data_IF_350478655933
#
_entry.id   IF_350478655933
#
_cell.length_a   1.000
_cell.length_b   1.000
_cell.length_c   1.000
_cell.angle_alpha   90.00
_cell.angle_beta   90.00
_cell.angle_gamma   90.00
#
_symmetry.space_group_name_H-M   'P 1'
#
loop_
_entity.id
_entity.type
_entity.pdbx_description
1 polymer ?
#
# COMPACT_ATOMS: atom_id res chain seq x y z
N UNK A 1 -5.58 -1.24 13.99
CA UNK A 1 -7.09 -1.29 13.33
C UNK A 1 -6.95 -3.20 13.29
N UNK A 2 -7.87 -3.81 13.89
CA UNK A 2 -7.93 -5.26 13.47
C UNK A 2 -9.39 -5.65 13.00
N UNK A 3 -9.67 -6.67 12.17
CA UNK A 3 -10.89 -6.95 11.82
C UNK A 3 -10.75 -8.22 12.44
N UNK A 4 -12.60 -8.51 12.50
CA UNK A 4 -12.73 -9.97 13.67
C UNK A 4 -12.34 -11.62 12.96
N UNK A 5 -12.23 -11.97 14.10
CA UNK A 5 -11.87 -13.06 13.98
C UNK A 5 -12.47 -14.23 14.60
N UNK A 6 -11.86 -15.15 14.96
CA UNK A 6 -12.44 -16.40 15.54
C UNK A 6 -12.85 -16.39 16.91
N UNK A 7 -14.06 -16.24 17.64
CA UNK A 7 -14.03 -16.31 19.10
C UNK A 7 -14.35 -18.26 19.91
N UNK A 8 -13.75 -17.97 20.92
CA UNK A 8 -14.37 -19.56 21.73
C UNK A 8 -14.81 -19.32 22.78
N UNK A 9 -15.87 -19.88 23.32
CA UNK A 9 -16.47 -20.27 24.35
C UNK A 9 -15.46 -20.69 25.81
N UNK A 10 -15.34 -20.44 26.18
CA UNK A 10 -14.83 -21.26 27.70
C UNK A 10 -15.96 -22.30 28.53
N UNK A 11 -14.98 -22.52 29.34
CA UNK A 11 -15.29 -23.53 30.72
C UNK A 11 -16.52 -23.63 30.82
N UNK A 12 -17.49 -22.60 31.29
CA UNK A 12 -19.09 -22.49 31.39
C UNK A 12 -19.92 -22.69 29.92
N UNK A 13 -19.63 -22.49 28.71
CA UNK A 13 -20.24 -22.51 27.83
C UNK A 13 -20.92 -21.10 27.61
N UNK A 14 -22.02 -21.31 27.02
CA UNK A 14 -23.02 -20.23 26.89
C UNK A 14 -23.10 -20.17 25.42
N UNK A 15 -23.43 -18.38 25.01
CA UNK A 15 -23.66 -17.90 23.63
C UNK A 15 -23.35 -17.49 22.87
N UNK A 16 -22.46 -17.35 22.15
CA UNK A 16 -21.37 -16.65 20.85
C UNK A 16 -22.70 -16.22 20.01
N UNK A 17 -22.25 -14.51 19.84
CA UNK A 17 -22.81 -14.00 18.66
C UNK A 17 -21.84 -13.01 18.24
N UNK A 18 -21.14 -12.81 17.70
CA UNK A 18 -20.17 -12.10 17.16
C UNK A 18 -19.51 -10.76 17.95
N UNK A 19 -18.47 -10.85 18.69
CA UNK A 19 -17.78 -10.34 19.50
C UNK A 19 -18.74 -10.01 20.98
N UNK A 20 -19.71 -10.99 20.98
CA UNK A 20 -20.46 -10.48 22.29
C UNK A 20 -20.82 -12.42 22.72
N UNK A 21 -20.32 -12.69 23.90
CA UNK A 21 -20.14 -13.76 24.46
C UNK A 21 -21.66 -13.99 26.53
N UNK A 22 -22.58 -13.96 25.78
CA UNK A 22 -23.44 -14.65 27.19
C UNK A 22 -23.49 -15.62 28.14
N UNK A 23 -23.11 -15.91 29.08
CA UNK A 23 -22.56 -16.72 29.90
C UNK A 23 -23.30 -16.76 31.24
N UNK A 24 -24.16 -17.58 31.62
CA UNK A 24 -24.41 -18.20 32.76
C UNK A 24 -23.91 -18.90 33.91
N UNK A 25 -23.34 -17.96 34.95
CA UNK A 25 -22.55 -18.15 35.88
C UNK A 25 -23.46 -18.84 36.91
N UNK A 26 -22.53 -20.25 37.30
CA UNK A 26 -23.09 -21.13 38.63
C UNK A 26 -22.23 -20.90 39.42
N UNK A 27 -23.17 -20.57 40.73
CA UNK A 27 -21.86 -20.54 42.08
C UNK A 27 -20.94 -21.17 42.19
N UNK A 28 -20.26 -21.31 42.50
CA UNK A 28 -18.47 -21.89 42.94
C UNK A 28 -17.93 -22.28 41.58
N UNK A 29 -18.29 -22.55 40.48
CA UNK A 29 -17.71 -23.18 39.69
C UNK A 29 -17.07 -21.74 38.30
N UNK A 30 -15.93 -21.60 38.24
CA UNK A 30 -15.01 -20.81 37.49
C UNK A 30 -15.44 -20.88 35.93
N UNK A 31 -15.94 -19.65 35.26
CA UNK A 31 -15.93 -19.30 34.20
C UNK A 31 -14.41 -19.04 33.15
N UNK A 32 -14.22 -19.49 32.32
CA UNK A 32 -12.32 -19.84 31.82
C UNK A 32 -12.43 -19.88 31.02
N UNK A 33 -11.53 -19.09 30.08
CA UNK A 33 -10.58 -19.57 29.13
C UNK A 33 -11.53 -19.10 27.94
N UNK A 34 -12.77 -17.93 27.97
CA UNK A 34 -13.49 -17.31 26.74
C UNK A 34 -11.75 -16.24 26.03
N UNK A 35 -12.45 -16.40 24.70
CA UNK A 35 -11.02 -15.62 23.85
C UNK A 35 -12.14 -15.20 22.94
N UNK A 36 -11.92 -13.75 22.33
CA UNK A 36 -11.99 -13.03 20.99
C UNK A 36 -10.80 -13.03 20.40
N UNK A 37 -10.74 -13.69 19.33
CA UNK A 37 -10.15 -13.46 17.91
C UNK A 37 -10.23 -12.10 17.06
N UNK A 38 -8.69 -11.70 16.72
CA UNK A 38 -8.72 -10.68 16.10
C UNK A 38 -7.46 -10.84 15.10
N UNK A 39 -7.47 -10.09 13.66
CA UNK A 39 -6.75 -10.15 12.57
C UNK A 39 -6.23 -8.68 12.61
N UNK A 40 -4.76 -8.64 13.14
CA UNK A 40 -4.78 -6.89 12.49
C UNK A 40 -4.18 -6.88 10.83
N UNK A 41 -4.89 -5.52 10.63
CA UNK A 41 -4.52 -5.46 9.27
C UNK A 41 -3.27 -5.14 8.89
N UNK A 42 -2.33 -5.12 7.51
CA UNK A 42 -1.81 -4.89 6.80
C UNK A 42 -1.49 -3.68 6.58
N UNK A 43 -0.23 -3.11 6.28
CA UNK A 43 0.10 -2.02 5.61
C UNK A 43 1.23 -2.01 3.94
N UNK A 44 0.45 -1.48 3.53
CA UNK A 44 0.90 -1.28 1.83
C UNK A 44 1.69 0.21 1.76
N UNK A 45 3.13 0.01 1.67
CA UNK A 45 4.17 1.21 1.41
C UNK A 45 5.15 1.33 0.69
N UNK A 46 5.34 2.28 0.33
CA UNK A 46 6.63 2.80 -0.84
C UNK A 46 6.62 4.29 -0.85
N UNK A 47 7.34 4.65 -1.79
CA UNK A 47 8.45 5.75 -1.94
C UNK A 47 8.58 6.37 -3.35
N UNK A 48 7.68 7.50 -3.86
CA UNK A 48 7.77 8.03 -5.15
C UNK A 48 9.55 8.96 -4.73
N UNK A 49 10.41 8.70 -5.91
CA UNK A 49 11.50 9.26 -6.30
C UNK A 49 11.67 10.05 -7.50
N UNK A 50 12.90 11.21 -7.27
CA UNK A 50 13.68 11.49 -8.86
C UNK A 50 15.06 10.86 -8.75
N UNK A 51 14.43 10.11 -10.21
CA UNK A 51 15.88 9.13 -11.08
C UNK A 51 16.92 10.23 -11.19
N UNK A 52 17.16 10.67 -11.05
CA UNK A 52 18.41 11.72 -11.36
C UNK A 52 19.27 11.38 -12.34
N UNK A 53 19.80 9.92 -12.32
CA UNK A 53 20.12 9.60 -13.18
C UNK A 53 20.27 8.73 -14.16
N UNK A 54 19.01 8.38 -14.22
CA UNK A 54 17.98 7.51 -15.34
C UNK A 54 18.41 5.93 -15.19
N UNK A 55 19.08 5.70 -14.18
CA UNK A 55 18.96 4.22 -13.95
C UNK A 55 17.92 3.25 -13.35
N UNK A 56 16.98 3.63 -13.19
CA UNK A 56 15.84 2.76 -12.69
C UNK A 56 15.65 2.39 -11.25
N UNK A 57 16.73 3.09 -10.48
CA UNK A 57 17.07 2.48 -9.20
C UNK A 57 17.39 3.96 -8.28
N UNK A 58 16.36 3.56 -6.97
CA UNK A 58 16.73 4.60 -5.77
C UNK A 58 17.62 4.74 -5.42
N UNK A 59 18.37 5.46 -5.64
CA UNK A 59 19.90 6.06 -4.95
C UNK A 59 20.10 6.64 -4.09
N UNK A 60 19.78 6.53 -2.69
CA UNK A 60 19.42 6.92 -1.50
C UNK A 60 20.68 7.96 -1.03
N UNK A 61 21.39 8.00 -1.90
CA UNK A 61 22.43 8.87 -1.37
C UNK A 61 22.55 10.39 -2.28
N UNK A 62 22.27 10.05 -3.23
CA UNK A 62 22.03 11.29 -4.33
C UNK A 62 20.51 11.41 -5.44
N UNK A 63 19.76 10.69 -4.74
CA UNK A 63 18.24 11.07 -5.07
C UNK A 63 17.15 11.36 -3.68
N UNK A 64 16.28 11.99 -4.09
CA UNK A 64 15.55 12.14 -2.92
C UNK A 64 14.11 12.21 -3.70
N UNK A 65 13.19 11.72 -2.74
CA UNK A 65 11.58 12.08 -2.52
C UNK A 65 10.99 12.56 -2.89
N UNK A 66 9.77 12.71 -3.76
CA UNK A 66 9.07 13.75 -4.46
C UNK A 66 7.80 13.87 -3.83
N UNK A 67 7.57 14.98 -2.74
CA UNK A 67 6.95 16.01 -1.90
C UNK A 67 4.91 15.89 -2.53
N UNK A 68 4.42 15.57 -1.84
CA UNK A 68 2.77 15.76 -2.43
C UNK A 68 2.47 14.94 -3.52
N UNK A 69 3.29 13.46 -3.80
CA UNK A 69 2.65 12.98 -5.28
C UNK A 69 1.22 11.87 -4.46
N UNK A 70 0.00 12.28 -5.38
CA UNK A 70 -0.95 11.30 -4.75
C UNK A 70 -0.65 9.92 -5.58
N UNK A 71 -1.20 8.99 -4.72
CA UNK A 71 -1.88 7.72 -5.09
C UNK A 71 -2.62 7.57 -4.75
N UNK A 72 -3.42 6.21 -5.36
CA UNK A 72 -4.66 5.37 -5.08
C UNK A 72 -4.07 3.82 -4.93
N UNK A 73 -4.63 3.09 -3.88
CA UNK A 73 -5.05 1.52 -3.65
C UNK A 73 -6.38 1.43 -3.73
N UNK A 74 -6.52 0.45 -4.62
CA UNK A 74 -7.72 -0.17 -5.34
C UNK A 74 -7.98 -1.33 -5.67
N UNK A 75 -9.17 -2.13 -5.18
CA UNK A 75 -9.01 -3.24 -5.77
C UNK A 75 -10.30 -4.19 -4.45
N UNK A 76 -10.32 -5.34 -4.54
CA UNK A 76 -11.65 -6.43 -3.77
C UNK A 76 -11.22 -6.78 -2.72
N UNK A 77 -11.43 -6.67 -1.09
CA UNK A 77 -11.20 -7.60 -0.27
C UNK A 77 -11.45 -9.21 -0.67
N UNK A 78 -10.74 -10.10 0.54
CA UNK A 78 -10.93 -11.25 0.64
C UNK A 78 -12.79 -12.07 0.58
N UNK A 79 -13.57 -10.72 1.35
CA UNK A 79 -14.81 -10.67 1.47
C UNK A 79 -15.51 -10.22 0.70
N UNK A 80 -15.28 -10.13 -1.13
CA UNK A 80 -15.64 -9.67 -2.36
C UNK A 80 -15.98 -8.08 -1.98
N UNK A 81 -15.82 -7.23 -1.50
CA UNK A 81 -16.13 -5.92 -1.04
C UNK A 81 -15.22 -5.13 -1.58
N UNK A 82 -15.34 -4.34 -2.33
CA UNK A 82 -14.32 -2.94 -2.76
C UNK A 82 -14.01 -2.27 -1.93
N UNK A 83 -12.60 -1.95 -2.31
CA UNK A 83 -12.20 -1.38 -1.75
C UNK A 83 -11.24 -0.20 -2.74
N UNK A 84 -11.20 1.63 -2.00
CA UNK A 84 -10.03 2.59 -2.70
C UNK A 84 -10.00 3.10 -1.37
N UNK A 85 -8.43 3.68 -1.67
CA UNK A 85 -8.00 4.54 -0.65
C UNK A 85 -6.82 5.33 -1.60
N UNK A 86 -6.98 6.34 -0.76
CA UNK A 86 -5.88 7.85 -1.32
C UNK A 86 -5.18 7.93 -0.64
N UNK A 87 -3.80 8.42 -1.00
CA UNK A 87 -2.93 8.60 0.32
C UNK A 87 -1.56 9.82 -0.80
N UNK A 88 -0.85 10.71 -0.02
CA UNK A 88 0.11 11.48 -0.53
C UNK A 88 1.46 11.23 0.03
N UNK A 89 1.99 11.64 -1.09
CA UNK A 89 3.50 11.16 -0.47
C UNK A 89 4.04 12.44 0.53
N UNK A 90 4.74 12.12 1.84
CA UNK A 90 5.51 13.18 2.79
C UNK A 90 6.82 13.82 1.90
N UNK A 91 7.32 14.79 2.99
CA UNK A 91 8.70 15.41 2.66
C UNK A 91 9.71 14.56 1.97
N UNK A 92 9.51 13.16 2.31
CA UNK A 92 10.52 11.95 2.23
C UNK A 92 10.09 11.51 0.76
N UNK A 93 8.92 11.83 0.08
CA UNK A 93 8.63 10.92 -0.89
C UNK A 93 7.52 9.73 -0.26
N UNK A 94 7.86 9.47 0.86
CA UNK A 94 7.22 8.44 1.38
C UNK A 94 5.69 8.11 1.78
N UNK A 95 5.21 7.08 1.23
CA UNK A 95 3.27 6.72 1.38
C UNK A 95 3.02 5.61 1.96
N UNK A 96 2.04 5.11 2.87
CA UNK A 96 1.71 4.52 3.07
C UNK A 96 -0.19 4.53 2.96
N UNK A 97 -0.44 3.48 3.11
CA UNK A 97 -1.31 3.05 3.04
C UNK A 97 -2.60 1.88 4.25
N UNK A 98 -3.15 2.12 5.32
CA UNK A 98 -3.53 1.88 6.40
C UNK A 98 -5.06 2.31 6.87
N UNK A 99 -6.03 1.22 8.07
CA UNK A 99 -5.76 -0.15 7.47
C UNK A 99 -6.00 -0.74 6.18
N UNK A 100 -5.41 -1.66 5.71
CA UNK A 100 -5.42 -2.56 4.50
C UNK A 100 -6.08 -4.10 4.23
N UNK A 101 -7.36 -3.82 4.70
CA UNK A 101 -7.60 -5.34 4.54
C UNK A 101 -7.47 -6.83 3.66
N UNK A 102 -7.41 -7.99 4.12
CA UNK A 102 -6.95 -9.25 2.84
C UNK A 102 -7.79 -8.84 1.96
N UNK A 103 -6.98 -8.99 0.77
CA UNK A 103 -7.53 -9.00 -0.70
C UNK A 103 -6.38 -8.91 -1.81
N UNK A 104 -6.87 -8.44 -3.18
CA UNK A 104 -6.10 -7.99 -4.13
C UNK A 104 -6.08 -6.44 -4.50
N UNK A 105 -5.01 -6.13 -4.80
CA UNK A 105 -5.32 -4.53 -5.44
C UNK A 105 -4.62 -4.28 -6.21
N UNK A 106 -4.28 -2.84 -6.57
CA UNK A 106 -4.02 -1.85 -7.50
C UNK A 106 -3.38 -0.75 -6.77
N UNK A 107 -2.39 -0.83 -7.09
CA UNK A 107 -1.26 0.88 -6.34
C UNK A 107 -1.07 1.74 -8.17
N UNK A 108 -1.48 2.71 -8.04
CA UNK A 108 -1.61 3.67 -9.15
C UNK A 108 -0.85 4.95 -8.33
N UNK A 109 -0.12 5.55 -8.88
CA UNK A 109 0.65 6.90 -8.93
C UNK A 109 -0.25 7.79 -9.87
N UNK A 110 -0.45 9.28 -9.23
CA UNK A 110 -0.63 10.45 -10.31
C UNK A 110 0.62 11.20 -11.22
N UNK A 111 0.95 10.37 -12.40
CA UNK A 111 2.31 11.39 -12.91
C UNK A 111 2.66 12.88 -12.24
N UNK A 112 3.57 13.34 -11.73
CA UNK A 112 3.66 14.78 -11.27
C UNK A 112 4.48 15.61 -12.01
N UNK A 113 3.67 16.68 -12.66
CA UNK A 113 3.49 17.42 -13.57
C UNK A 113 4.45 17.95 -13.68
N UNK A 114 5.90 17.98 -13.06
CA UNK A 114 7.09 18.66 -13.14
C UNK A 114 7.70 17.59 -13.54
N UNK A 115 7.76 16.01 -14.17
CA UNK A 115 8.42 14.93 -14.13
C UNK A 115 8.35 14.16 -15.33
N UNK A 116 8.84 13.45 -16.15
CA UNK A 116 8.68 12.97 -17.01
C UNK A 116 8.92 11.47 -16.42
N UNK A 117 7.99 10.05 -16.68
CA UNK A 117 7.73 8.82 -16.36
C UNK A 117 8.88 7.89 -16.52
N UNK A 118 9.58 7.70 -15.13
CA UNK A 118 10.38 6.68 -15.50
C UNK A 118 10.59 5.46 -14.83
N UNK A 119 10.89 4.59 -14.18
CA UNK A 119 10.15 3.18 -13.83
C UNK A 119 9.77 2.90 -12.48
N UNK A 120 8.87 1.71 -12.71
CA UNK A 120 8.42 1.31 -11.19
C UNK A 120 8.99 0.42 -10.73
N UNK A 121 9.11 -0.15 -9.43
CA UNK A 121 9.37 -1.47 -8.91
C UNK A 121 8.70 -1.90 -7.99
N UNK A 122 7.93 -3.12 -8.75
CA UNK A 122 6.91 -3.61 -7.27
C UNK A 122 7.63 -4.17 -5.92
N UNK A 123 7.24 -4.24 -5.06
CA UNK A 123 7.71 -4.23 -3.42
C UNK A 123 7.83 -5.44 -3.37
N UNK A 124 7.24 -6.06 -2.03
CA UNK A 124 7.41 -7.76 -1.80
C UNK A 124 6.44 -8.47 -2.47
N UNK A 125 4.98 -7.86 -3.47
CA UNK A 125 4.26 -8.56 -4.39
C UNK A 125 3.56 -7.68 -5.18
N UNK A 126 3.26 -8.48 -6.65
CA UNK A 126 2.30 -7.70 -7.54
C UNK A 126 3.38 -7.87 -8.58
N UNK A 127 2.92 -6.50 -9.72
CA UNK A 127 3.54 -6.78 -10.78
C UNK A 127 3.19 -5.61 -11.48
N UNK A 128 4.32 -4.84 -12.33
CA UNK A 128 4.33 -3.80 -12.88
C UNK A 128 3.45 -4.01 -13.60
N UNK A 129 2.51 -2.72 -14.45
CA UNK A 129 1.97 -2.98 -15.62
C UNK A 129 2.40 -2.30 -16.68
N UNK A 130 3.48 -2.62 -17.78
CA UNK A 130 3.88 -1.87 -18.49
C UNK A 130 2.63 -1.84 -19.59
N UNK A 131 2.79 -0.93 -20.08
CA UNK A 131 1.51 -0.43 -21.41
C UNK A 131 1.85 1.37 -21.67
N UNK A 132 1.11 1.44 -23.00
CA UNK A 132 1.31 2.86 -23.50
C UNK A 132 0.41 3.73 -22.50
N UNK A 133 1.26 5.13 -22.06
CA UNK A 133 0.49 5.68 -21.48
C UNK A 133 -0.92 6.15 -21.47
N UNK A 134 -1.57 6.17 -19.99
CA UNK A 134 -1.47 6.69 -19.23
C UNK A 134 -0.90 5.39 -18.23
N UNK A 135 -0.44 4.11 -18.84
CA UNK A 135 -0.67 2.45 -17.85
C UNK A 135 1.04 2.80 -16.92
N UNK A 136 1.52 3.30 -17.71
CA UNK A 136 2.72 3.48 -16.66
C UNK A 136 3.27 3.52 -14.93
N UNK A 137 2.14 4.36 -14.18
CA UNK A 137 2.35 4.47 -12.77
C UNK A 137 1.55 3.70 -12.28
N UNK A 138 1.73 2.02 -12.69
CA UNK A 138 0.62 0.95 -11.96
C UNK A 138 1.20 -0.50 -11.76
N UNK A 139 0.85 -0.42 -10.52
CA UNK A 139 1.76 -1.63 -9.66
C UNK A 139 0.13 -2.93 -9.74
N UNK A 140 -0.14 -3.52 -10.40
CA UNK A 140 -1.40 -4.69 -10.13
C UNK A 140 -1.20 -6.29 -9.31
N UNK A 141 -2.56 -6.22 -9.11
CA UNK A 141 -2.35 -7.84 -8.71
C UNK A 141 -1.48 -8.09 -6.97
N UNK A 142 -1.59 -7.01 -6.33
CA UNK A 142 -1.15 -6.66 -4.99
C UNK A 142 -1.46 -7.73 -4.21
N UNK A 143 -1.36 -8.80 -3.61
CA UNK A 143 -1.94 -9.74 -2.80
C UNK A 143 -1.62 -9.14 -1.03
N UNK A 144 -2.44 -8.95 -0.35
CA UNK A 144 -2.57 -8.75 1.07
C UNK A 144 -3.27 -9.82 1.48
N UNK A 145 -2.39 -9.88 2.83
CA UNK A 145 -3.11 -11.00 4.06
C UNK A 145 -3.27 -10.30 5.24
N UNK A 146 -3.76 -10.90 6.37
CA UNK A 146 -3.59 -10.19 7.43
C UNK A 146 -1.99 -10.02 8.24
N UNK A 147 -1.86 -8.90 8.78
CA UNK A 147 -0.54 -8.18 9.40
C UNK A 147 0.76 -8.92 8.96
N UNK A 148 0.59 -8.91 7.49
CA UNK A 148 1.75 -8.93 6.68
C UNK A 148 1.82 -7.79 6.12
N UNK A 149 3.13 -6.82 6.51
CA UNK A 149 3.54 -5.56 5.69
C UNK A 149 3.26 -5.82 4.16
N UNK A 150 3.19 -5.29 3.13
CA UNK A 150 3.84 -5.15 1.91
C UNK A 150 4.31 -3.90 1.66
N UNK A 151 5.44 -3.94 1.51
CA UNK A 151 6.49 -2.61 1.11
C UNK A 151 7.43 -3.21 0.22
N UNK A 152 7.80 -1.58 0.26
CA UNK A 152 9.15 -1.55 -1.09
C UNK A 152 8.43 -0.89 -2.35
N UNK A 153 7.54 -0.76 -2.96
CA UNK A 153 7.08 -0.11 -3.72
C UNK A 153 7.95 0.99 -4.12
N UNK A 154 8.15 1.24 -5.37
CA UNK A 154 9.09 2.79 -5.75
C UNK A 154 8.28 2.62 -7.17
N UNK A 155 8.77 4.24 -7.61
CA UNK A 155 7.92 4.90 -8.40
C UNK A 155 8.96 6.18 -9.08
N UNK A 156 9.67 5.78 -9.69
CA UNK A 156 10.80 6.45 -10.58
C UNK A 156 10.93 7.58 -11.22
N UNK A 157 10.78 8.74 -11.05
CA UNK A 157 10.43 9.99 -11.99
C UNK A 157 11.76 10.48 -12.29
N UNK A 158 11.73 10.72 -13.42
CA UNK A 158 12.55 11.61 -14.29
C UNK A 158 12.54 13.06 -14.57
N UNK A 159 14.09 13.76 -14.29
CA UNK A 159 14.08 15.10 -14.24
C UNK A 159 13.92 15.60 -15.65
N UNK A 160 12.89 16.61 -15.96
CA UNK A 160 13.06 17.20 -17.41
C UNK A 160 14.78 17.78 -18.00
N UNK A 161 15.27 17.16 -18.90
CA UNK A 161 16.27 17.92 -19.11
C UNK A 161 15.99 18.97 -20.19
N UNK A 162 17.58 20.22 -19.95
CA UNK A 162 17.34 20.96 -21.17
C UNK A 162 18.27 21.06 -22.28
N UNK A 163 17.79 21.27 -23.17
CA UNK A 163 18.70 21.46 -24.74
C UNK A 163 18.62 22.69 -25.18
N UNK A 164 20.15 23.50 -25.30
CA UNK A 164 20.32 24.48 -25.93
C UNK A 164 20.86 24.25 -26.74
N UNK A 165 20.56 25.24 -28.05
CA UNK A 165 20.95 25.29 -29.69
C UNK A 165 21.29 26.89 -30.01
N UNK A 166 22.21 27.19 -29.98
CA UNK A 166 22.87 28.79 -31.04
C UNK A 166 22.90 28.17 -32.49
N UNK A 167 22.46 29.20 -33.50
CA UNK A 167 22.16 29.25 -34.49
C UNK A 167 23.40 30.84 -34.75
N UNK A 168 24.56 30.22 -35.61
CA UNK A 168 25.64 31.54 -35.92
C UNK A 168 25.36 31.88 -37.63
N UNK A 169 25.70 32.67 -37.82
CA UNK A 169 26.12 32.73 -39.87
C UNK A 169 27.86 32.89 -39.83
N UNK A 170 28.06 31.87 -40.67
CA UNK A 170 29.37 31.93 -40.72
C UNK A 170 29.75 32.17 -42.01
N UNK A 171 30.52 33.19 -41.94
CA UNK A 171 31.27 34.18 -42.97
C UNK A 171 32.34 33.86 -43.83
#
# INVERSE_FOLDING_TARGET
AYDDGADALGTAGGILDNDVMTVSLVAATPALSYTFGEFPFAVVSGTVYGDYNGNGAFDTATEGGIYNVALGLAGTTARGQPLSLLANTDGSGRFAFFPVPPGVYTLTETQPGSYFDGNETPGSAGVVVSGPAPAFDVIANIPVTYGVPVTGYLFGEMNPRTVSAQVYADW
#
